data_IF_721370336208
#
_entry.id   IF_721370336208
#
_cell.length_a   1.000
_cell.length_b   1.000
_cell.length_c   1.000
_cell.angle_alpha   90.00
_cell.angle_beta   90.00
_cell.angle_gamma   90.00
#
_symmetry.space_group_name_H-M   'P 1'
#
loop_
_entity.id
_entity.type
_entity.pdbx_description
1 polymer ?
#
# COMPACT_ATOMS: atom_id res chain seq x y z
N UNK A 1 21.75 -19.61 -39.20
CA UNK A 1 21.46 -19.73 -37.89
C UNK A 1 23.51 -19.05 -36.93
N UNK A 2 23.46 -18.03 -37.04
CA UNK A 2 25.03 -17.91 -36.11
C UNK A 2 24.83 -18.43 -34.93
N UNK A 3 25.64 -18.93 -34.66
CA UNK A 3 26.21 -19.86 -33.17
C UNK A 3 26.54 -18.58 -32.23
N UNK A 4 25.82 -17.95 -31.84
CA UNK A 4 25.98 -17.02 -30.96
C UNK A 4 27.26 -17.66 -29.66
N UNK A 5 28.51 -17.69 -29.48
CA UNK A 5 29.05 -18.13 -28.18
C UNK A 5 28.80 -18.39 -27.13
N UNK A 6 27.92 -18.69 -26.20
CA UNK A 6 27.67 -17.91 -24.90
C UNK A 6 28.42 -18.39 -24.20
N UNK A 7 28.96 -17.43 -23.42
CA UNK A 7 29.82 -17.07 -22.15
C UNK A 7 28.95 -17.36 -20.85
N UNK A 8 29.37 -18.32 -20.21
CA UNK A 8 28.67 -18.41 -19.10
C UNK A 8 28.77 -16.95 -17.73
N UNK A 9 27.36 -16.55 -17.48
CA UNK A 9 27.61 -15.43 -17.11
C UNK A 9 27.81 -13.82 -17.53
N UNK A 10 27.77 -13.93 -18.81
CA UNK A 10 27.71 -12.78 -20.10
C UNK A 10 26.40 -12.49 -20.32
N UNK A 11 25.37 -13.25 -19.62
CA UNK A 11 23.54 -13.49 -20.22
C UNK A 11 23.33 -12.17 -20.07
N UNK A 12 22.65 -10.98 -20.79
CA UNK A 12 21.98 -10.48 -20.59
C UNK A 12 20.87 -10.37 -19.82
N UNK A 13 20.77 -9.57 -17.99
CA UNK A 13 20.22 -9.85 -17.05
C UNK A 13 19.38 -8.60 -16.74
N UNK A 14 19.44 -7.90 -17.55
CA UNK A 14 17.98 -6.22 -18.03
C UNK A 14 16.87 -6.84 -17.27
N UNK A 15 16.08 -7.25 -18.04
CA UNK A 15 14.75 -8.18 -17.74
C UNK A 15 14.36 -8.51 -16.56
N UNK A 16 15.65 -9.28 -15.72
CA UNK A 16 15.44 -9.92 -14.41
C UNK A 16 15.62 -8.94 -13.00
N UNK A 17 16.62 -8.11 -13.20
CA UNK A 17 16.70 -7.17 -13.13
C UNK A 17 15.20 -6.59 -12.49
N UNK A 18 14.82 -5.72 -13.63
CA UNK A 18 14.24 -4.82 -13.64
C UNK A 18 12.73 -5.60 -13.05
N UNK A 19 12.46 -6.63 -13.53
CA UNK A 19 11.58 -7.74 -12.68
C UNK A 19 11.30 -7.90 -11.02
N UNK A 20 12.61 -7.89 -10.66
CA UNK A 20 13.03 -8.24 -9.22
C UNK A 20 12.89 -6.90 -8.23
N UNK A 21 13.09 -5.49 -8.97
CA UNK A 21 12.73 -4.35 -8.55
C UNK A 21 11.27 -3.88 -8.33
N UNK A 22 10.82 -3.96 -9.90
CA UNK A 22 9.65 -4.41 -9.61
C UNK A 22 8.74 -5.37 -8.60
N UNK A 23 9.32 -6.24 -8.45
CA UNK A 23 8.54 -6.79 -7.05
C UNK A 23 8.95 -6.57 -6.10
N UNK A 24 9.93 -6.14 -5.71
CA UNK A 24 10.43 -5.29 -4.32
C UNK A 24 9.70 -4.33 -3.70
N UNK A 25 9.53 -3.40 -4.91
CA UNK A 25 8.58 -2.33 -5.08
C UNK A 25 6.98 -2.49 -4.61
N UNK A 26 6.44 -3.36 -5.60
CA UNK A 26 5.17 -4.06 -5.32
C UNK A 26 5.10 -4.48 -3.79
N UNK A 27 6.29 -5.48 -3.18
CA UNK A 27 5.92 -5.96 -2.04
C UNK A 27 6.14 -4.92 -1.06
N UNK A 28 6.84 -3.82 -0.96
CA UNK A 28 6.78 -2.93 -0.10
C UNK A 28 5.49 -2.01 0.02
N UNK A 29 5.31 -2.28 -1.36
CA UNK A 29 3.59 -1.17 -1.48
C UNK A 29 2.65 -2.05 -0.68
N UNK A 30 2.35 -2.93 -1.25
CA UNK A 30 1.56 -3.93 -0.81
C UNK A 30 1.32 -4.40 0.56
N UNK A 31 2.69 -4.74 1.15
CA UNK A 31 3.00 -4.69 2.35
C UNK A 31 2.23 -3.60 3.60
N UNK A 32 2.47 -2.35 3.46
CA UNK A 32 2.38 -1.31 3.82
C UNK A 32 0.67 -0.85 3.35
N UNK A 33 -0.20 -0.90 2.54
CA UNK A 33 -1.30 -0.62 2.57
C UNK A 33 -1.94 -2.01 3.61
N UNK A 34 -1.43 -3.35 3.77
CA UNK A 34 -2.18 -4.39 4.57
C UNK A 34 -2.07 -4.19 6.18
N UNK A 35 -0.66 -3.06 6.18
CA UNK A 35 -0.58 -2.72 7.29
C UNK A 35 -1.59 -1.52 8.07
N UNK A 36 -1.56 -0.74 7.06
CA UNK A 36 -2.61 0.53 7.24
C UNK A 36 -3.99 -0.09 7.98
N UNK A 37 -4.27 -1.14 6.91
CA UNK A 37 -5.59 -1.37 6.72
C UNK A 37 -6.27 -2.18 8.14
N UNK A 38 -5.15 -2.94 8.10
CA UNK A 38 -5.30 -3.98 9.02
C UNK A 38 -4.75 -2.95 10.46
N UNK A 39 -4.26 -2.33 10.71
CA UNK A 39 -4.00 -1.15 11.43
C UNK A 39 -5.21 -0.43 11.85
N UNK A 40 -5.60 0.03 10.92
CA UNK A 40 -7.26 0.65 11.45
C UNK A 40 -8.06 -0.10 11.81
N UNK A 41 -7.99 -1.54 11.27
CA UNK A 41 -9.56 -2.31 11.58
C UNK A 41 -9.13 -2.48 13.33
N UNK A 42 -7.59 -2.94 13.25
CA UNK A 42 -7.43 -3.13 15.18
C UNK A 42 -7.67 -1.99 16.00
N UNK A 43 -7.18 -0.93 15.36
CA UNK A 43 -7.91 0.26 16.77
C UNK A 43 -9.29 0.58 16.41
N UNK A 44 -9.26 0.98 15.35
CA UNK A 44 -11.21 1.17 15.51
C UNK A 44 -12.24 -0.22 16.32
N UNK A 45 -12.12 -1.40 16.01
CA UNK A 45 -13.05 -2.42 16.01
C UNK A 45 -12.13 -3.03 17.35
N UNK A 46 -10.60 -3.87 16.82
CA UNK A 46 -10.25 -4.84 18.42
C UNK A 46 -10.14 -3.94 20.04
N UNK A 47 -9.60 -2.83 19.54
CA UNK A 47 -9.64 -2.00 20.98
C UNK A 47 -10.46 -0.62 20.93
N UNK A 48 -11.52 -0.64 20.05
CA UNK A 48 -12.33 0.34 20.33
C UNK A 48 -11.93 1.84 20.40
N UNK A 49 -10.92 2.54 19.79
CA UNK A 49 -10.52 3.87 19.56
C UNK A 49 -11.83 4.64 18.32
N UNK A 50 -12.03 5.54 18.77
CA UNK A 50 -12.63 6.50 17.87
C UNK A 50 -12.49 6.32 16.39
N UNK A 51 -13.24 5.84 15.43
CA UNK A 51 -12.85 5.74 14.01
C UNK A 51 -12.32 6.78 13.61
N UNK A 52 -12.46 8.16 13.56
CA UNK A 52 -11.55 9.65 12.99
C UNK A 52 -10.64 9.34 13.37
N UNK A 53 -10.41 9.49 14.75
CA UNK A 53 -8.89 8.92 15.53
C UNK A 53 -8.47 8.29 15.00
N UNK A 54 -8.86 6.91 15.34
CA UNK A 54 -7.70 5.52 14.15
C UNK A 54 -7.76 6.13 12.78
N UNK A 55 -8.40 6.53 11.77
CA UNK A 55 -8.07 6.84 10.34
C UNK A 55 -6.97 7.89 10.67
N UNK A 56 -6.69 9.08 11.28
CA UNK A 56 -6.17 9.87 11.65
C UNK A 56 -4.82 9.66 11.80
N UNK A 57 -4.38 8.70 13.06
CA UNK A 57 -3.34 8.07 13.25
C UNK A 57 -2.77 7.39 12.39
N UNK A 58 -3.51 6.53 10.95
CA UNK A 58 -3.13 5.81 9.86
C UNK A 58 -2.76 6.20 8.71
N UNK A 59 -3.66 7.50 8.67
CA UNK A 59 -3.43 8.40 7.91
C UNK A 59 -1.66 9.01 7.84
N UNK A 60 -1.33 9.45 8.95
CA UNK A 60 -0.07 10.02 9.34
C UNK A 60 1.11 8.76 9.46
N UNK A 61 0.70 7.51 9.85
CA UNK A 61 1.69 6.58 9.59
C UNK A 61 1.86 6.15 8.45
N UNK A 62 0.84 6.10 7.04
CA UNK A 62 0.97 6.07 5.95
C UNK A 62 1.60 7.01 5.34
N UNK A 63 1.25 8.38 5.44
CA UNK A 63 2.61 9.62 4.95
C UNK A 63 3.70 9.68 5.63
N UNK A 64 3.83 9.11 6.98
CA UNK A 64 5.45 8.92 7.31
C UNK A 64 5.92 8.22 6.79
N UNK A 65 5.74 6.80 6.52
CA UNK A 65 6.05 6.03 6.10
C UNK A 65 6.40 6.05 4.11
N UNK A 66 5.90 6.62 3.78
CA UNK A 66 5.86 7.14 2.30
C UNK A 66 7.47 8.40 2.58
N UNK A 67 7.45 8.94 3.35
CA UNK A 67 8.67 9.83 3.78
C UNK A 67 9.46 8.89 3.81
N UNK A 68 9.81 8.43 4.70
CA UNK A 68 10.84 7.47 5.45
C UNK A 68 11.48 6.38 4.32
N UNK A 69 10.39 6.16 3.62
CA UNK A 69 11.16 5.02 2.72
C UNK A 69 10.84 5.61 1.25
N UNK A 70 10.87 6.81 1.06
CA UNK A 70 11.15 7.59 -0.04
C UNK A 70 10.22 7.15 -1.83
N UNK A 71 9.35 7.19 -0.90
CA UNK A 71 7.69 6.07 -2.25
C UNK A 71 7.42 7.12 -3.03
N UNK A 72 7.76 8.48 -3.09
CA UNK A 72 7.59 9.42 -4.13
C UNK A 72 6.16 10.09 -3.67
N UNK A 73 5.67 10.80 -4.76
CA UNK A 73 4.36 11.21 -4.69
C UNK A 73 3.16 10.40 -5.18
N UNK A 74 3.58 9.23 -5.89
CA UNK A 74 2.31 8.13 -6.38
C UNK A 74 1.80 7.57 -4.70
N UNK A 75 2.62 7.55 -4.49
CA UNK A 75 2.43 6.77 -2.80
C UNK A 75 1.44 7.13 -2.03
N UNK A 76 1.73 9.07 -2.17
CA UNK A 76 0.95 10.21 -1.27
C UNK A 76 -0.51 10.10 -1.60
N UNK A 77 -0.63 10.10 -2.93
CA UNK A 77 -1.38 10.01 -3.49
C UNK A 77 -3.02 8.49 -3.45
N UNK A 78 -1.70 7.48 -3.25
CA UNK A 78 -2.60 6.34 -2.87
C UNK A 78 -3.13 6.14 -1.48
N UNK A 79 -2.45 7.14 -0.27
CA UNK A 79 -2.62 7.20 1.00
C UNK A 79 -4.23 8.23 1.12
N UNK A 80 -4.12 9.17 0.56
CA UNK A 80 -5.40 9.73 -0.11
C UNK A 80 -6.33 9.16 -0.30
N UNK A 81 -6.17 8.59 -1.32
CA UNK A 81 -7.31 7.55 -1.87
C UNK A 81 -7.90 6.66 -1.10
N UNK A 82 -6.93 5.71 -0.22
CA UNK A 82 -7.43 5.20 0.96
C UNK A 82 -8.25 5.39 2.28
N UNK A 83 -7.94 7.06 2.48
CA UNK A 83 -8.71 7.69 3.23
C UNK A 83 -9.92 8.52 2.66
N UNK A 84 -10.15 8.43 1.12
CA UNK A 84 -11.39 8.71 0.42
C UNK A 84 -12.23 7.62 0.52
N UNK A 85 -11.70 6.14 0.03
CA UNK A 85 -12.09 4.86 0.25
C UNK A 85 -13.01 4.80 1.73
N UNK A 86 -11.81 4.98 2.88
CA UNK A 86 -12.67 5.22 4.41
C UNK A 86 -13.67 5.43 4.86
N UNK A 87 -13.87 6.74 4.06
CA UNK A 87 -14.89 7.72 4.14
C UNK A 87 -16.05 7.08 3.29
N UNK A 88 -15.98 6.53 2.19
CA UNK A 88 -17.19 6.04 1.55
C UNK A 88 -17.49 4.74 1.69
N UNK A 89 -16.91 4.03 2.93
CA UNK A 89 -17.32 2.81 3.43
C UNK A 89 -17.95 3.34 4.78
N UNK A 90 -17.27 4.30 5.63
CA UNK A 90 -18.27 4.79 6.44
C UNK A 90 -19.68 5.28 6.21
N UNK A 91 -19.67 5.88 4.95
CA UNK A 91 -21.05 6.08 4.61
C UNK A 91 -22.10 5.22 4.07
N UNK A 92 -21.58 4.01 3.65
CA UNK A 92 -22.27 2.73 3.50
C UNK A 92 -22.76 2.33 4.89
N UNK A 93 -21.99 2.38 5.80
CA UNK A 93 -22.17 1.80 6.84
C UNK A 93 -23.21 2.60 7.20
N UNK A 94 -23.38 3.88 7.24
CA UNK A 94 -24.50 4.48 8.01
C UNK A 94 -25.76 4.41 7.06
N UNK A 95 -25.63 4.63 5.66
CA UNK A 95 -26.56 4.05 5.18
C UNK A 95 -27.66 2.75 5.67
N UNK A 96 -26.87 1.52 5.49
CA UNK A 96 -27.28 0.50 5.68
C UNK A 96 -27.62 0.51 7.44
N UNK A 97 -27.19 1.34 8.12
CA UNK A 97 -27.60 0.97 9.32
C UNK A 97 -28.77 2.29 9.95
N UNK A 98 -29.37 2.87 8.64
CA UNK A 98 -30.24 3.45 8.96
C UNK A 98 -31.63 2.26 8.56
N UNK A 99 -31.20 1.31 7.53
CA UNK A 99 -32.08 0.94 7.16
C UNK A 99 -32.68 -0.47 7.58
N UNK A 100 -31.79 -0.62 8.48
CA UNK A 100 -31.97 -2.33 9.07
C UNK A 100 -32.63 -1.95 10.52
#
# INVERSE_FOLDING_TARGET
MATHEFHHGEMDIQDQKATWDGFLTGSVWGGLIIVLMIGHAVLSIAIGLDWTISLGIMAIVGFAAGLLLNLGGRWMATVVVLIGLALVVQAFIWLFGAVL
#
